data_IF_377804590676
#
_entry.id   IF_377804590676
#
_cell.length_a   1.000
_cell.length_b   1.000
_cell.length_c   1.000
_cell.angle_alpha   90.00
_cell.angle_beta   90.00
_cell.angle_gamma   90.00
#
_symmetry.space_group_name_H-M   'P 1'
#
loop_
_entity.id
_entity.type
_entity.pdbx_description
1 polymer ?
#
# COMPACT_ATOMS: atom_id res chain seq x y z
N UNK A 1 49.30 55.90 -37.25
CA UNK A 1 48.34 54.46 -37.58
C UNK A 1 46.97 55.06 -37.77
N UNK A 2 45.60 54.66 -38.35
CA UNK A 2 44.42 54.84 -38.76
C UNK A 2 43.21 54.02 -37.52
N UNK A 3 43.09 54.25 -36.11
CA UNK A 3 41.62 53.73 -36.09
C UNK A 3 40.66 53.38 -36.84
N UNK A 4 40.26 51.96 -36.33
CA UNK A 4 39.15 51.39 -36.76
C UNK A 4 37.36 52.22 -36.48
N UNK A 5 36.91 52.48 -37.35
CA UNK A 5 35.56 53.17 -36.81
C UNK A 5 34.86 52.45 -37.29
N UNK A 6 34.05 52.87 -36.13
CA UNK A 6 32.73 52.18 -35.48
C UNK A 6 31.42 52.99 -35.42
N UNK A 7 30.51 53.08 -34.79
CA UNK A 7 29.25 53.72 -34.60
C UNK A 7 29.69 55.05 -35.34
N UNK A 8 28.33 55.79 -36.31
CA UNK A 8 28.61 56.72 -36.66
C UNK A 8 29.96 57.20 -37.28
N UNK A 9 30.26 56.34 -37.96
CA UNK A 9 32.07 56.34 -38.68
C UNK A 9 32.92 57.33 -37.36
N UNK A 10 32.47 57.12 -36.19
CA UNK A 10 33.86 58.06 -35.64
C UNK A 10 34.75 56.91 -35.11
N UNK A 11 36.06 57.54 -35.27
CA UNK A 11 36.77 56.34 -34.65
C UNK A 11 36.67 56.34 -33.20
N UNK A 12 37.02 54.62 -33.08
CA UNK A 12 36.93 53.98 -31.59
C UNK A 12 35.22 54.49 -31.21
N UNK A 13 33.87 54.59 -32.25
CA UNK A 13 32.94 54.85 -31.56
C UNK A 13 32.55 56.28 -30.86
N UNK A 14 33.57 56.94 -30.65
CA UNK A 14 33.55 58.16 -30.42
C UNK A 14 34.44 58.62 -29.05
N UNK A 15 34.60 59.44 -28.44
CA UNK A 15 35.01 59.51 -27.26
C UNK A 15 34.94 58.91 -25.73
N UNK A 16 33.53 58.88 -25.89
CA UNK A 16 32.25 58.15 -24.92
C UNK A 16 32.56 56.50 -25.00
N UNK A 17 33.40 56.12 -25.96
CA UNK A 17 32.77 54.84 -25.91
C UNK A 17 34.59 54.30 -26.64
N UNK A 18 35.56 55.09 -26.60
CA UNK A 18 36.85 54.52 -26.69
C UNK A 18 37.80 55.57 -27.26
N UNK A 19 39.27 55.52 -26.77
CA UNK A 19 40.26 56.65 -27.25
C UNK A 19 41.13 55.90 -28.06
N UNK A 20 41.62 56.47 -29.00
CA UNK A 20 42.05 55.83 -30.23
C UNK A 20 43.64 56.02 -29.87
N UNK A 21 44.49 55.04 -30.22
CA UNK A 21 45.70 55.36 -30.28
C UNK A 21 46.55 55.73 -30.87
N UNK A 22 47.48 57.05 -31.09
CA UNK A 22 47.99 57.69 -32.59
C UNK A 22 48.95 56.90 -32.41
N UNK A 23 49.83 56.17 -31.68
CA UNK A 23 51.44 55.09 -31.76
C UNK A 23 51.30 53.84 -32.56
N UNK A 24 49.52 52.91 -31.79
CA UNK A 24 49.38 51.75 -32.21
C UNK A 24 48.31 51.44 -33.32
N UNK A 25 47.20 52.75 -33.42
CA UNK A 25 45.55 52.72 -34.24
C UNK A 25 44.96 51.71 -33.72
N UNK A 26 45.11 51.14 -32.63
CA UNK A 26 44.25 50.64 -31.88
C UNK A 26 43.46 51.60 -30.63
N UNK A 27 42.47 50.41 -30.85
CA UNK A 27 41.17 51.41 -29.82
C UNK A 27 41.15 51.10 -28.13
N UNK A 28 41.37 51.95 -27.44
CA UNK A 28 40.61 51.50 -25.68
C UNK A 28 39.75 51.47 -25.24
N UNK A 29 38.55 50.99 -25.45
CA UNK A 29 37.44 51.08 -24.91
C UNK A 29 37.12 51.40 -23.63
N UNK A 30 35.93 52.54 -23.66
CA UNK A 30 35.68 52.19 -22.21
C UNK A 30 34.64 51.35 -21.19
N UNK A 31 34.98 50.98 -20.28
CA UNK A 31 34.67 49.72 -19.34
C UNK A 31 32.56 49.80 -20.14
N UNK A 32 32.38 48.44 -20.20
CA UNK A 32 31.41 48.16 -20.77
C UNK A 32 31.27 48.28 -22.39
N UNK A 33 32.05 48.78 -22.89
CA UNK A 33 31.85 48.65 -24.42
C UNK A 33 32.71 47.69 -25.15
N UNK A 34 32.40 46.63 -25.97
CA UNK A 34 33.47 46.12 -26.31
C UNK A 34 33.62 45.80 -28.18
N UNK A 35 34.41 45.11 -29.03
CA UNK A 35 34.74 44.88 -30.14
C UNK A 35 36.16 45.98 -30.44
N UNK A 36 36.98 45.75 -31.90
CA UNK A 36 38.03 46.33 -31.91
C UNK A 36 37.81 47.93 -32.34
N UNK A 37 36.56 48.25 -32.37
CA UNK A 37 35.82 50.27 -32.79
C UNK A 37 35.26 50.45 -31.60
N UNK A 38 34.86 49.52 -30.26
CA UNK A 38 34.31 49.57 -29.25
C UNK A 38 32.87 50.51 -29.52
N UNK A 39 32.47 49.62 -30.78
CA UNK A 39 30.88 49.83 -31.31
C UNK A 39 29.74 49.48 -30.72
N UNK A 40 29.70 47.93 -29.85
CA UNK A 40 28.79 46.97 -29.13
C UNK A 40 29.07 47.57 -27.64
N UNK A 41 27.80 47.67 -26.98
CA UNK A 41 27.56 47.86 -25.58
C UNK A 41 27.44 46.59 -24.77
N UNK A 42 27.69 46.21 -23.82
CA UNK A 42 27.28 45.02 -22.70
C UNK A 42 26.12 45.63 -22.27
N UNK A 43 25.31 44.22 -22.59
CA UNK A 43 23.60 44.48 -21.83
C UNK A 43 23.73 45.24 -20.69
N UNK A 44 23.03 46.56 -20.53
CA UNK A 44 23.16 46.97 -19.37
C UNK A 44 21.69 47.33 -19.23
N UNK A 45 21.26 46.92 -17.96
CA UNK A 45 19.67 47.23 -17.44
C UNK A 45 20.09 47.89 -15.92
N UNK A 46 18.89 49.34 -15.68
CA UNK A 46 19.22 50.28 -14.31
C UNK A 46 20.17 50.70 -14.46
N UNK A 47 21.13 50.73 -15.08
CA UNK A 47 22.60 51.39 -14.91
C UNK A 47 23.59 50.27 -14.52
N UNK A 48 23.29 48.70 -14.27
CA UNK A 48 24.42 47.73 -14.51
C UNK A 48 24.47 47.23 -15.45
N UNK A 49 25.82 47.05 -15.83
CA UNK A 49 25.99 46.14 -16.96
C UNK A 49 26.16 44.61 -16.44
N UNK A 50 25.41 43.60 -17.52
CA UNK A 50 24.84 42.14 -17.01
C UNK A 50 23.91 42.47 -15.67
N UNK A 51 23.40 43.57 -15.25
CA UNK A 51 22.32 43.39 -14.40
C UNK A 51 22.98 43.29 -12.92
N UNK A 52 24.20 43.75 -13.11
CA UNK A 52 25.04 43.15 -11.55
C UNK A 52 25.03 41.71 -11.17
N UNK A 53 24.68 40.96 -12.33
CA UNK A 53 24.89 39.56 -12.07
C UNK A 53 25.72 38.74 -13.09
N UNK A 54 26.55 39.91 -13.63
CA UNK A 54 27.52 38.68 -14.17
C UNK A 54 28.66 39.79 -14.88
N UNK A 55 29.58 39.26 -15.76
CA UNK A 55 30.84 40.12 -16.33
C UNK A 55 30.50 39.81 -17.66
N UNK A 56 31.12 41.14 -18.05
CA UNK A 56 31.24 41.32 -19.42
C UNK A 56 32.58 41.33 -20.27
N UNK A 57 32.44 40.81 -21.31
CA UNK A 57 33.35 40.78 -22.30
C UNK A 57 33.62 42.09 -23.21
N UNK A 58 34.29 42.86 -22.09
CA UNK A 58 34.63 43.98 -22.52
C UNK A 58 35.93 44.36 -23.36
N UNK A 59 36.39 45.12 -23.87
CA UNK A 59 37.29 45.92 -24.58
C UNK A 59 37.45 45.60 -26.18
N UNK A 60 38.69 45.51 -26.74
CA UNK A 60 38.85 45.61 -28.24
C UNK A 60 39.16 43.98 -28.44
N UNK A 61 39.13 43.06 -27.55
CA UNK A 61 39.33 42.09 -27.67
C UNK A 61 37.88 41.01 -27.23
N UNK A 62 37.03 41.87 -26.67
CA UNK A 62 35.67 41.31 -26.46
C UNK A 62 34.76 41.05 -27.55
N UNK A 63 33.52 40.72 -26.94
CA UNK A 63 32.37 40.35 -28.15
C UNK A 63 31.00 41.11 -27.57
N UNK A 64 31.20 42.06 -25.92
CA UNK A 64 30.14 42.45 -25.87
C UNK A 64 29.18 41.55 -24.86
N UNK A 65 29.39 39.85 -24.92
CA UNK A 65 28.28 39.60 -24.47
C UNK A 65 28.59 38.97 -23.04
N UNK A 66 27.75 38.90 -22.01
CA UNK A 66 27.66 38.52 -20.79
C UNK A 66 28.00 37.22 -19.79
N UNK A 67 28.96 36.75 -19.01
CA UNK A 67 29.25 35.36 -18.66
C UNK A 67 28.55 35.77 -17.32
N UNK A 68 27.16 35.40 -17.53
CA UNK A 68 26.61 34.85 -16.00
C UNK A 68 27.03 34.24 -14.40
N UNK A 69 26.70 35.04 -13.58
CA UNK A 69 26.80 34.30 -12.52
C UNK A 69 26.13 33.13 -12.23
N UNK A 70 26.26 32.45 -11.30
CA UNK A 70 25.79 30.94 -11.01
C UNK A 70 24.37 31.25 -10.45
N UNK A 71 23.23 30.68 -11.24
CA UNK A 71 21.83 30.52 -11.01
C UNK A 71 21.48 31.81 -11.87
N UNK A 72 21.81 32.71 -12.57
CA UNK A 72 21.60 33.71 -13.35
C UNK A 72 21.60 33.31 -15.04
N UNK A 73 20.34 34.01 -15.52
CA UNK A 73 20.48 33.23 -17.44
C UNK A 73 20.13 34.76 -17.86
N UNK A 74 19.97 34.65 -19.68
CA UNK A 74 19.19 35.61 -20.36
C UNK A 74 21.02 36.81 -20.65
N UNK A 75 20.61 36.93 -22.17
CA UNK A 75 21.93 37.83 -22.37
C UNK A 75 22.24 38.73 -21.23
N UNK A 76 21.34 39.44 -20.95
CA UNK A 76 21.70 40.38 -19.84
C UNK A 76 21.83 39.97 -18.33
N UNK A 77 21.55 38.90 -17.59
CA UNK A 77 21.76 38.16 -16.45
C UNK A 77 20.97 38.26 -15.55
N UNK A 78 19.91 39.12 -16.34
CA UNK A 78 18.62 39.62 -15.51
C UNK A 78 17.74 38.48 -14.96
N UNK A 79 17.90 36.75 -15.19
CA UNK A 79 16.62 36.35 -15.05
C UNK A 79 16.84 35.50 -13.92
N UNK A 80 16.52 35.18 -13.04
CA UNK A 80 16.75 33.54 -11.73
C UNK A 80 16.70 32.29 -12.63
N UNK A 81 17.47 31.08 -12.74
CA UNK A 81 16.93 30.11 -13.23
C UNK A 81 15.76 29.43 -11.99
N UNK A 82 15.19 28.34 -12.49
CA UNK A 82 14.29 27.90 -11.54
C UNK A 82 14.57 27.46 -10.31
N UNK A 83 13.78 27.70 -9.08
CA UNK A 83 14.75 26.78 -7.93
C UNK A 83 16.13 27.69 -7.49
N UNK A 84 16.77 28.68 -7.67
CA UNK A 84 17.61 29.20 -7.25
C UNK A 84 17.13 30.72 -6.73
N UNK A 85 17.57 30.75 -5.47
CA UNK A 85 16.66 32.01 -4.41
C UNK A 85 18.55 32.34 -3.91
N UNK A 86 18.60 33.89 -4.63
CA UNK A 86 20.03 33.98 -3.73
C UNK A 86 20.17 34.38 -2.16
N UNK A 87 19.06 34.43 -1.47
CA UNK A 87 18.19 34.63 -0.47
C UNK A 87 18.53 33.41 0.70
N UNK A 88 18.17 32.61 -0.24
CA UNK A 88 17.98 31.18 0.77
C UNK A 88 19.35 30.56 0.28
N UNK A 89 19.80 30.33 1.81
CA UNK A 89 21.41 29.09 1.66
C UNK A 89 20.69 27.87 1.32
N UNK A 90 21.73 26.99 0.42
CA UNK A 90 20.95 26.14 -0.22
C UNK A 90 20.33 25.75 -1.33
N UNK A 91 19.55 26.96 -1.65
CA UNK A 91 18.82 27.01 -2.93
C UNK A 91 19.32 26.32 -3.92
N UNK A 92 19.13 25.21 -4.39
CA UNK A 92 19.53 24.63 -5.23
C UNK A 92 18.84 24.97 -7.03
N UNK A 93 19.58 25.60 -8.03
CA UNK A 93 19.35 25.88 -9.31
C UNK A 93 18.49 24.35 -9.80
N UNK A 94 17.10 24.24 -10.65
CA UNK A 94 16.12 23.57 -11.14
C UNK A 94 15.88 21.98 -9.80
N UNK A 95 16.16 22.24 -8.65
CA UNK A 95 15.95 21.45 -7.78
C UNK A 95 16.93 20.73 -7.11
N UNK A 96 17.92 20.76 -7.97
CA UNK A 96 19.41 19.70 -8.30
C UNK A 96 18.59 18.66 -8.99
N UNK A 97 17.73 18.36 -10.03
CA UNK A 97 17.23 17.39 -10.82
C UNK A 97 17.40 17.81 -12.05
N UNK A 98 17.97 18.75 -12.33
CA UNK A 98 18.10 19.57 -13.88
C UNK A 98 19.34 20.34 -13.94
N UNK A 99 19.47 21.06 -15.35
CA UNK A 99 20.15 21.55 -15.94
C UNK A 99 19.22 23.42 -16.35
N UNK A 100 20.21 23.97 -16.09
CA UNK A 100 19.58 25.71 -16.80
C UNK A 100 19.95 26.21 -17.86
N UNK A 101 19.10 26.07 -18.51
CA UNK A 101 19.34 26.40 -20.11
C UNK A 101 19.64 28.24 -19.95
N UNK A 102 20.83 28.66 -20.29
CA UNK A 102 21.11 29.87 -20.05
C UNK A 102 20.52 30.61 -20.72
N UNK A 103 20.07 30.06 -22.18
CA UNK A 103 19.68 31.31 -23.12
C UNK A 103 18.04 31.40 -22.90
N UNK A 104 17.09 30.73 -22.23
CA UNK A 104 15.95 30.58 -21.85
C UNK A 104 15.33 30.87 -20.18
N UNK A 105 16.37 30.42 -19.96
CA UNK A 105 16.38 30.64 -18.20
C UNK A 105 14.97 29.38 -17.75
N UNK A 106 15.11 28.34 -18.93
CA UNK A 106 14.20 27.58 -18.16
C UNK A 106 15.31 26.30 -17.74
N UNK A 107 14.89 25.12 -16.68
CA UNK A 107 15.10 24.23 -16.19
C UNK A 107 15.19 22.97 -17.50
N UNK A 108 16.40 22.01 -17.78
CA UNK A 108 16.18 20.97 -18.78
C UNK A 108 16.14 19.64 -17.30
N UNK A 109 15.13 18.78 -17.10
CA UNK A 109 15.23 18.27 -15.81
C UNK A 109 15.87 16.74 -16.23
N UNK A 110 16.45 16.21 -15.45
CA UNK A 110 17.29 14.80 -15.94
C UNK A 110 16.34 13.82 -15.42
N UNK A 111 16.68 11.96 -16.29
CA UNK A 111 16.42 11.45 -15.77
C UNK A 111 17.13 10.19 -15.52
N UNK A 112 18.34 10.84 -14.94
CA UNK A 112 19.17 9.44 -14.51
C UNK A 112 19.33 9.15 -13.11
N UNK A 113 18.34 10.08 -12.17
CA UNK A 113 18.57 9.70 -10.84
C UNK A 113 16.64 9.64 -10.38
N UNK A 114 15.76 9.64 -11.25
CA UNK A 114 14.07 9.37 -10.96
C UNK A 114 13.67 10.32 -12.19
N UNK A 115 12.86 10.15 -12.68
CA UNK A 115 11.96 11.07 -13.60
C UNK A 115 11.40 12.52 -13.20
N UNK A 116 11.91 13.49 -12.94
CA UNK A 116 11.98 14.47 -13.21
C UNK A 116 11.34 15.69 -13.79
N UNK A 117 10.32 16.80 -13.44
CA UNK A 117 9.68 17.68 -14.49
C UNK A 117 8.96 18.55 -13.32
N UNK A 118 7.98 19.54 -14.43
CA UNK A 118 7.76 21.04 -13.45
C UNK A 118 8.58 22.10 -14.25
N UNK A 119 8.65 23.24 -13.73
CA UNK A 119 9.65 24.34 -14.53
C UNK A 119 10.54 24.41 -13.68
N UNK A 120 10.67 24.17 -12.37
CA UNK A 120 12.04 24.16 -11.64
C UNK A 120 12.51 22.35 -10.94
N UNK A 121 11.87 21.56 -12.12
CA UNK A 121 12.44 20.45 -11.92
C UNK A 121 12.04 19.51 -10.18
N UNK A 122 11.01 20.16 -9.49
CA UNK A 122 10.95 19.48 -8.29
C UNK A 122 9.70 18.89 -7.96
N UNK A 123 9.07 18.49 -9.53
CA UNK A 123 7.86 17.31 -9.39
C UNK A 123 8.41 15.85 -10.42
N UNK A 124 7.40 15.06 -10.22
CA UNK A 124 7.74 14.22 -11.12
C UNK A 124 7.29 14.55 -12.54
N UNK A 125 7.45 13.61 -13.57
CA UNK A 125 7.17 14.05 -14.71
C UNK A 125 5.89 13.14 -14.96
N UNK A 126 5.26 13.00 -16.10
CA UNK A 126 4.16 12.14 -16.35
C UNK A 126 4.20 10.87 -16.11
N UNK A 127 3.66 10.50 -15.60
CA UNK A 127 3.65 8.88 -15.68
C UNK A 127 4.59 8.47 -14.31
N UNK A 128 4.92 9.16 -13.26
CA UNK A 128 5.75 8.83 -12.49
C UNK A 128 5.50 9.69 -10.99
N UNK A 129 5.71 9.06 -9.85
CA UNK A 129 5.31 9.71 -8.81
C UNK A 129 6.40 9.19 -7.45
N UNK A 130 6.71 9.60 -6.45
CA UNK A 130 6.87 9.17 -4.85
C UNK A 130 8.06 10.21 -4.86
N UNK A 131 9.02 9.91 -3.59
CA UNK A 131 9.96 11.17 -3.45
C UNK A 131 11.02 11.19 -4.36
N UNK A 132 11.77 9.79 -5.21
CA UNK A 132 12.46 10.11 -6.07
C UNK A 132 12.18 9.94 -7.27
N UNK A 133 10.87 10.14 -7.35
CA UNK A 133 10.25 10.00 -9.13
C UNK A 133 10.21 8.84 -9.74
N UNK A 134 10.37 7.97 -9.36
CA UNK A 134 11.06 6.57 -9.53
C UNK A 134 10.08 5.08 -9.34
N UNK A 135 8.76 5.97 -8.95
CA UNK A 135 8.09 4.39 -9.01
C UNK A 135 7.45 5.26 -10.21
N UNK A 136 5.99 3.97 -10.95
CA UNK A 136 5.35 4.23 -11.81
C UNK A 136 3.60 4.58 -11.40
N UNK A 137 3.43 5.74 -12.32
CA UNK A 137 1.95 5.89 -12.04
C UNK A 137 1.40 4.83 -12.93
N UNK A 138 0.26 4.08 -12.90
CA UNK A 138 -0.09 3.01 -13.82
C UNK A 138 -1.50 3.69 -14.71
N UNK A 139 -2.52 3.54 -13.57
CA UNK A 139 -3.67 4.35 -14.34
C UNK A 139 -4.29 5.23 -13.68
N UNK A 140 -3.58 6.53 -13.72
CA UNK A 140 -3.65 7.89 -13.41
C UNK A 140 -2.95 8.49 -14.00
N UNK A 141 -2.78 10.14 -12.97
CA UNK A 141 -2.03 10.97 -13.80
C UNK A 141 -1.29 11.98 -12.71
N UNK A 142 0.13 12.34 -12.96
CA UNK A 142 0.96 12.70 -11.86
C UNK A 142 0.61 14.07 -11.55
N UNK A 143 0.44 14.36 -10.23
CA UNK A 143 0.28 15.58 -9.36
C UNK A 143 1.34 15.79 -8.70
N UNK A 144 2.04 16.38 -9.10
CA UNK A 144 3.53 16.73 -8.17
C UNK A 144 4.53 15.24 -8.01
N UNK A 145 4.46 14.65 -6.87
CA UNK A 145 4.88 13.36 -6.26
C UNK A 145 3.46 12.36 -6.00
N UNK A 146 2.26 12.95 -6.48
CA UNK A 146 1.73 11.76 -6.21
C UNK A 146 1.00 11.28 -7.53
N UNK A 147 0.50 10.23 -7.44
CA UNK A 147 0.12 9.16 -8.72
C UNK A 147 -1.59 9.59 -8.57
N UNK A 148 -2.77 10.42 -8.66
CA UNK A 148 -4.18 10.69 -8.77
C UNK A 148 -4.49 9.19 -9.70
N UNK A 149 -4.85 8.59 -8.89
CA UNK A 149 -5.58 7.70 -9.42
C UNK A 149 -7.07 7.81 -10.93
N UNK A 150 -7.00 7.44 -11.70
CA UNK A 150 -8.34 7.11 -12.63
C UNK A 150 -9.56 6.98 -11.68
N UNK A 151 -10.64 6.76 -11.92
CA UNK A 151 -12.25 6.44 -11.26
C UNK A 151 -12.07 4.97 -11.02
N UNK A 152 -11.66 4.46 -9.94
CA UNK A 152 -12.15 2.53 -10.00
C UNK A 152 -10.54 2.29 -10.33
N UNK A 153 -9.87 2.67 -9.89
CA UNK A 153 -8.15 2.29 -9.60
C UNK A 153 -7.78 2.92 -8.13
N UNK A 154 -7.12 2.09 -7.43
CA UNK A 154 -6.87 2.13 -6.21
C UNK A 154 -5.05 2.16 -5.72
N UNK A 155 -4.77 1.85 -4.91
CA UNK A 155 -3.22 2.00 -3.98
C UNK A 155 -2.01 3.12 -4.84
N UNK A 156 -1.22 3.65 -4.43
CA UNK A 156 -0.34 4.56 -4.16
C UNK A 156 0.38 4.45 -5.69
N UNK A 157 0.56 3.51 -6.99
CA UNK A 157 0.47 3.57 -7.80
C UNK A 157 -0.54 3.19 -8.81
N UNK A 158 -1.88 3.00 -8.45
CA UNK A 158 -3.03 2.78 -9.15
C UNK A 158 -3.20 1.88 -9.83
N UNK A 159 -2.43 0.61 -9.29
CA UNK A 159 -2.31 -0.49 -9.98
C UNK A 159 -3.43 -1.58 -10.06
N UNK A 160 -4.33 -1.29 -8.62
CA UNK A 160 -5.52 -2.46 -8.15
C UNK A 160 -6.58 -1.17 -8.85
N UNK A 161 -7.36 -1.98 -9.60
CA UNK A 161 -8.65 -2.11 -9.91
C UNK A 161 -9.84 -2.56 -9.14
N UNK A 162 -10.99 -2.07 -9.07
CA UNK A 162 -12.08 -2.14 -8.32
C UNK A 162 -12.41 -3.56 -8.78
N UNK A 163 -13.19 -4.22 -7.74
CA UNK A 163 -14.02 -5.45 -8.43
C UNK A 163 -15.36 -5.19 -9.45
N UNK A 164 -15.58 -6.34 -10.14
CA UNK A 164 -16.58 -5.62 -11.24
C UNK A 164 -16.21 -4.78 -12.57
N UNK A 165 -17.37 -4.75 -13.02
CA UNK A 165 -17.27 -4.31 -14.65
C UNK A 165 -17.22 -2.67 -14.40
N UNK A 166 -16.59 -1.91 -15.31
CA UNK A 166 -16.27 -0.39 -15.19
C UNK A 166 -18.16 0.33 -15.60
N UNK A 167 -18.41 1.05 -14.41
CA UNK A 167 -19.59 1.77 -14.35
C UNK A 167 -20.07 1.30 -13.11
N UNK A 168 -20.53 0.08 -13.36
CA UNK A 168 -20.62 -1.05 -11.32
C UNK A 168 -19.68 -1.83 -10.81
N UNK A 169 -18.68 -1.28 -10.34
CA UNK A 169 -17.82 -1.56 -9.26
C UNK A 169 -19.06 -1.74 -8.27
N UNK A 170 -18.02 -2.87 -7.38
CA UNK A 170 -18.30 -3.83 -6.45
C UNK A 170 -19.96 -4.68 -6.88
N UNK A 171 -20.51 -4.74 -8.56
CA UNK A 171 -21.44 -5.28 -9.08
C UNK A 171 -22.66 -4.27 -9.05
N UNK A 172 -22.52 -2.92 -8.67
CA UNK A 172 -23.55 -2.12 -7.91
C UNK A 172 -24.52 -2.27 -6.15
N UNK A 173 -23.49 -3.51 -5.65
CA UNK A 173 -23.80 -3.70 -4.53
C UNK A 173 -22.48 -2.92 -3.30
N UNK A 174 -21.61 -2.33 -3.41
CA UNK A 174 -20.93 -1.80 -2.52
C UNK A 174 -20.63 -0.47 -3.31
N UNK A 175 -19.54 0.37 -2.55
CA UNK A 175 -18.38 1.34 -2.52
C UNK A 175 -17.38 0.98 -2.64
N UNK A 176 -16.54 1.29 -3.44
CA UNK A 176 -15.18 0.81 -3.68
C UNK A 176 -14.53 2.03 -3.13
N UNK A 177 -13.62 1.51 -2.47
CA UNK A 177 -12.12 2.07 -1.65
C UNK A 177 -11.37 2.26 -2.67
N UNK A 178 -11.20 3.48 -3.60
CA UNK A 178 -10.42 3.94 -5.03
C UNK A 178 -9.83 4.83 -4.38
N UNK A 179 -8.43 5.27 -5.34
CA UNK A 179 -7.98 6.42 -5.29
C UNK A 179 -6.49 6.31 -3.95
N UNK A 180 -5.39 7.10 -4.43
CA UNK A 180 -4.16 6.72 -4.20
C UNK A 180 -3.95 6.23 -2.51
N UNK A 181 -4.38 6.47 -1.84
CA UNK A 181 -4.30 5.90 -0.42
C UNK A 181 -5.39 5.17 0.05
N UNK A 182 -6.06 4.27 -0.88
CA UNK A 182 -7.02 3.26 -0.44
C UNK A 182 -6.41 2.11 -1.57
N UNK A 183 -7.06 0.77 -1.17
CA UNK A 183 -7.00 0.01 -1.41
C UNK A 183 -7.54 -0.94 -2.38
N UNK A 184 -8.55 -0.49 -2.85
CA UNK A 184 -9.07 -0.87 -3.77
C UNK A 184 -10.71 -2.36 -3.57
N UNK A 185 -10.54 -2.34 -1.96
CA UNK A 185 -11.71 -2.84 -1.87
C UNK A 185 -12.86 -2.37 -1.87
N UNK A 186 -13.89 -3.54 -1.61
CA UNK A 186 -15.06 -3.21 -1.83
C UNK A 186 -16.09 -3.04 -0.38
N UNK A 187 -16.61 -1.85 0.12
CA UNK A 187 -17.51 -1.83 1.25
C UNK A 187 -19.09 -2.12 0.66
N UNK A 188 -18.89 -3.19 0.64
CA UNK A 188 -20.76 -4.11 0.54
C UNK A 188 -21.53 -3.47 1.14
N UNK A 189 -22.99 -3.25 0.63
CA UNK A 189 -24.30 -2.66 1.13
C UNK A 189 -24.80 -3.61 2.22
N UNK A 190 -25.81 -3.60 3.22
CA UNK A 190 -26.05 -4.30 3.75
C UNK A 190 -26.71 -5.86 2.82
N UNK A 191 -26.71 -6.73 3.46
CA UNK A 191 -27.13 -8.10 2.85
C UNK A 191 -26.49 -8.53 1.67
N UNK A 192 -25.18 -7.82 1.47
CA UNK A 192 -24.02 -8.18 0.40
C UNK A 192 -22.92 -8.35 1.01
N UNK A 193 -22.22 -9.49 0.59
CA UNK A 193 -20.69 -10.18 1.10
C UNK A 193 -20.20 -10.63 -0.26
N UNK A 194 -18.65 -11.34 0.72
CA UNK A 194 -17.33 -11.42 -0.27
C UNK A 194 -16.70 -9.88 -0.73
N UNK A 195 -15.70 -10.74 -1.57
CA UNK A 195 -14.67 -9.25 -1.87
C UNK A 195 -15.41 -8.54 -2.63
N UNK A 196 -15.72 -9.11 -3.68
CA UNK A 196 -16.78 -8.31 -4.88
C UNK A 196 -18.05 -8.00 -4.27
N UNK A 197 -18.90 -8.04 -3.89
CA UNK A 197 -20.30 -8.03 -3.12
C UNK A 197 -21.29 -8.88 -4.34
N UNK A 198 -21.24 -9.90 -4.49
CA UNK A 198 -21.74 -10.56 -5.07
C UNK A 198 -22.53 -11.32 -4.46
N UNK A 199 -22.28 -11.94 -3.49
CA UNK A 199 -22.98 -12.73 -2.82
C UNK A 199 -24.49 -11.82 -1.28
N UNK A 200 -25.72 -12.20 -2.16
CA UNK A 200 -26.53 -11.77 -1.14
C UNK A 200 -27.00 -12.86 -0.53
N UNK A 201 -26.86 -12.33 1.29
CA UNK A 201 -27.45 -13.04 2.05
C UNK A 201 -28.39 -12.15 3.12
N UNK A 202 -29.46 -12.79 3.17
CA UNK A 202 -30.30 -12.51 4.49
C UNK A 202 -30.69 -13.14 5.44
N UNK A 203 -31.34 -13.34 6.36
CA UNK A 203 -32.14 -14.00 7.41
C UNK A 203 -33.14 -15.14 6.82
N UNK A 204 -34.23 -13.98 6.24
CA UNK A 204 -35.29 -14.12 5.29
C UNK A 204 -34.80 -15.42 4.00
N UNK A 205 -34.18 -14.66 3.62
CA UNK A 205 -33.33 -15.83 2.26
C UNK A 205 -32.81 -16.97 2.59
N UNK A 206 -32.20 -16.77 3.89
CA UNK A 206 -31.65 -18.29 4.43
C UNK A 206 -32.89 -19.49 4.67
N UNK A 207 -33.61 -18.59 5.34
CA UNK A 207 -34.53 -19.08 5.90
C UNK A 207 -35.72 -20.02 4.89
N UNK A 208 -36.25 -19.06 3.43
CA UNK A 208 -36.89 -19.39 2.59
C UNK A 208 -36.10 -20.44 1.48
N UNK A 209 -34.82 -19.85 0.91
CA UNK A 209 -34.01 -20.38 -0.40
C UNK A 209 -33.22 -21.70 0.46
N UNK A 210 -32.71 -21.50 1.05
CA UNK A 210 -31.36 -22.33 2.01
C UNK A 210 -31.42 -23.49 2.71
N UNK A 211 -33.12 -23.24 3.95
CA UNK A 211 -33.24 -24.59 4.25
C UNK A 211 -34.81 -25.01 3.78
N UNK A 212 -34.60 -24.01 2.65
CA UNK A 212 -36.17 -24.35 2.62
C UNK A 212 -37.55 -25.16 3.45
N UNK A 213 -37.78 -23.50 4.50
CA UNK A 213 -38.04 -24.20 5.73
C UNK A 213 -39.49 -23.68 5.67
N UNK A 214 -40.60 -24.50 5.81
CA UNK A 214 -42.54 -24.51 6.18
C UNK A 214 -42.44 -24.79 7.38
N UNK A 215 -41.64 -24.84 8.17
CA UNK A 215 -41.64 -26.00 9.57
C UNK A 215 -41.98 -23.95 10.55
N UNK A 216 -42.36 -24.67 11.39
CA UNK A 216 -42.38 -23.84 13.04
C UNK A 216 -42.06 -23.85 13.70
N UNK A 217 -41.09 -23.24 14.47
CA UNK A 217 -40.55 -22.04 14.34
C UNK A 217 -39.52 -22.34 13.34
N UNK A 218 -39.71 -21.38 12.86
CA UNK A 218 -38.29 -21.17 11.55
C UNK A 218 -36.79 -21.48 12.20
N UNK A 219 -36.01 -21.69 11.18
CA UNK A 219 -34.74 -22.26 11.72
C UNK A 219 -33.91 -20.64 11.96
N UNK A 220 -33.20 -21.30 13.27
CA UNK A 220 -32.30 -20.01 13.48
C UNK A 220 -31.04 -20.06 12.47
N UNK A 221 -31.09 -18.84 11.30
CA UNK A 221 -30.51 -18.89 10.33
C UNK A 221 -29.65 -17.46 10.15
N UNK A 222 -28.10 -17.78 10.38
CA UNK A 222 -27.24 -15.71 10.18
C UNK A 222 -26.63 -16.23 8.65
N UNK A 223 -26.56 -14.97 8.33
CA UNK A 223 -25.10 -14.95 7.38
C UNK A 223 -23.52 -15.20 7.44
N UNK A 224 -22.91 -15.85 7.28
CA UNK A 224 -21.71 -15.84 7.51
C UNK A 224 -21.13 -14.32 6.88
N UNK A 225 -20.28 -13.44 7.80
CA UNK A 225 -19.76 -11.87 7.46
C UNK A 225 -19.05 -12.14 6.08
N UNK A 226 -17.96 -13.00 5.64
CA UNK A 226 -17.06 -13.32 5.25
C UNK A 226 -17.63 -13.91 3.88
N UNK A 227 -18.25 -15.04 4.05
CA UNK A 227 -18.40 -15.92 2.71
C UNK A 227 -20.04 -15.54 1.96
N UNK A 228 -20.85 -14.72 3.32
CA UNK A 228 -22.24 -14.85 2.36
C UNK A 228 -23.00 -15.87 2.59
N UNK A 229 -22.36 -17.03 3.23
CA UNK A 229 -22.73 -18.36 3.18
C UNK A 229 -24.03 -18.35 4.85
N UNK A 230 -25.26 -18.74 4.23
CA UNK A 230 -26.28 -19.43 5.15
C UNK A 230 -25.64 -20.42 6.05
N UNK A 231 -25.19 -20.38 7.14
CA UNK A 231 -25.60 -20.77 8.09
C UNK A 231 -26.22 -20.99 9.54
N UNK A 232 -26.19 -21.53 10.65
CA UNK A 232 -26.69 -21.65 11.68
C UNK A 232 -26.22 -20.64 12.55
N UNK A 233 -27.54 -19.88 13.24
CA UNK A 233 -26.91 -18.39 14.09
C UNK A 233 -25.88 -19.00 15.41
N UNK A 234 -25.01 -18.04 15.33
CA UNK A 234 -23.87 -18.57 16.07
C UNK A 234 -23.92 -17.20 16.98
N UNK A 235 -24.90 -16.37 17.61
CA UNK A 235 -24.42 -15.60 18.89
C UNK A 235 -24.61 -15.32 19.94
N UNK A 236 -24.26 -14.31 20.71
CA UNK A 236 -23.84 -14.58 21.95
C UNK A 236 -25.46 -14.48 22.74
N UNK A 237 -26.68 -14.63 22.05
CA UNK A 237 -27.42 -15.43 22.57
C UNK A 237 -28.41 -16.35 22.72
N UNK A 238 -27.25 -16.97 21.57
CA UNK A 238 -27.86 -18.33 20.62
C UNK A 238 -27.18 -19.23 20.23
N UNK A 239 -26.91 -20.49 20.42
CA UNK A 239 -26.05 -21.24 19.09
C UNK A 239 -26.58 -21.95 19.11
N UNK A 240 -27.02 -22.14 17.78
CA UNK A 240 -27.80 -22.94 17.29
C UNK A 240 -26.98 -23.94 16.05
N UNK A 241 -27.35 -25.43 15.50
CA UNK A 241 -26.55 -26.55 14.58
C UNK A 241 -27.85 -27.15 14.71
N UNK A 242 -27.11 -28.11 13.74
CA UNK A 242 -27.53 -29.32 13.10
C UNK A 242 -28.15 -28.90 11.74
N UNK A 243 -28.51 -29.79 10.70
CA UNK A 243 -28.60 -29.44 9.17
C UNK A 243 -29.69 -28.31 9.60
N UNK A 244 -30.89 -28.64 9.81
CA UNK A 244 -32.28 -27.91 9.46
C UNK A 244 -31.55 -26.78 10.61
N UNK A 245 -31.05 -26.34 11.62
CA UNK A 245 -30.59 -25.28 12.43
C UNK A 245 -31.82 -25.44 13.53
N UNK A 246 -32.39 -25.83 13.45
CA UNK A 246 -33.56 -26.19 14.87
C UNK A 246 -32.63 -27.06 16.57
N UNK A 247 -31.69 -27.36 16.44
CA UNK A 247 -31.16 -27.76 17.58
C UNK A 247 -30.16 -26.94 18.17
N UNK A 248 -29.76 -27.29 19.09
CA UNK A 248 -28.47 -26.39 19.71
C UNK A 248 -27.42 -26.83 19.28
N UNK A 249 -26.21 -25.95 19.20
CA UNK A 249 -24.67 -26.42 18.55
C UNK A 249 -24.48 -27.14 19.63
N UNK A 250 -23.19 -28.17 19.20
CA UNK A 250 -22.34 -28.92 20.46
C UNK A 250 -21.93 -28.14 21.50
N UNK A 251 -22.01 -28.44 22.91
CA UNK A 251 -21.70 -27.67 23.84
C UNK A 251 -23.28 -26.89 24.19
N UNK A 252 -23.96 -26.60 23.82
CA UNK A 252 -25.04 -25.65 24.27
C UNK A 252 -26.43 -26.33 24.66
N UNK A 253 -27.29 -25.72 24.98
CA UNK A 253 -29.01 -26.09 25.51
C UNK A 253 -29.30 -25.06 26.36
N UNK A 254 -30.42 -25.57 26.26
CA UNK A 254 -31.52 -24.77 26.35
C UNK A 254 -32.40 -24.15 25.40
N UNK A 255 -33.57 -23.41 25.76
CA UNK A 255 -34.74 -23.21 24.96
C UNK A 255 -34.12 -21.89 23.89
N UNK A 256 -33.36 -21.30 24.04
CA UNK A 256 -32.42 -20.31 23.56
C UNK A 256 -31.06 -20.13 23.00
N UNK A 257 -30.69 -21.90 23.36
CA UNK A 257 -29.21 -22.58 23.33
C UNK A 257 -28.28 -21.43 23.46
N UNK A 258 -28.33 -20.89 24.79
CA UNK A 258 -27.17 -19.79 25.42
C UNK A 258 -26.78 -20.15 26.86
N UNK A 259 -27.25 -21.60 26.93
CA UNK A 259 -26.90 -22.35 27.79
C UNK A 259 -25.76 -23.13 27.96
N UNK A 260 -24.55 -23.58 28.80
CA UNK A 260 -23.64 -24.52 28.20
C UNK A 260 -24.11 -25.68 28.50
N UNK A 261 -23.81 -26.68 28.18
CA UNK A 261 -24.22 -27.88 28.49
C UNK A 261 -23.21 -28.09 29.16
N UNK A 262 -23.73 -29.56 30.21
CA UNK A 262 -22.87 -29.39 31.49
C UNK A 262 -22.25 -31.09 31.46
N UNK A 263 -21.67 -31.25 30.11
CA UNK A 263 -21.00 -32.36 29.49
C UNK A 263 -19.66 -32.35 29.62
N UNK A 264 -18.73 -31.17 30.45
CA UNK A 264 -17.57 -30.78 30.25
C UNK A 264 -16.88 -30.72 29.59
N UNK A 265 -17.69 -30.49 28.06
CA UNK A 265 -17.15 -29.85 26.96
C UNK A 265 -16.70 -31.62 26.03
N UNK A 266 -17.06 -32.82 26.62
CA UNK A 266 -16.84 -34.42 26.32
C UNK A 266 -18.57 -34.92 25.98
N UNK A 267 -19.27 -34.29 25.41
CA UNK A 267 -20.14 -34.61 24.73
C UNK A 267 -21.22 -33.74 24.64
N UNK A 268 -22.59 -34.26 23.57
CA UNK A 268 -24.06 -33.16 23.66
C UNK A 268 -24.85 -33.76 24.93
N UNK A 269 -25.46 -32.79 25.17
CA UNK A 269 -27.09 -33.13 25.37
C UNK A 269 -27.93 -32.69 25.45
N UNK A 270 -29.38 -33.59 26.01
CA UNK A 270 -30.48 -33.15 25.74
C UNK A 270 -31.11 -31.59 25.93
N UNK A 271 -31.87 -30.51 24.71
CA UNK A 271 -32.10 -30.20 24.71
C UNK A 271 -32.59 -28.90 25.98
N UNK A 272 -33.57 -29.60 26.62
CA UNK A 272 -34.14 -29.19 27.82
C UNK A 272 -34.10 -29.93 28.83
N UNK A 273 -33.25 -31.01 29.34
CA UNK A 273 -32.69 -32.09 30.01
C UNK A 273 -31.38 -31.87 30.96
N UNK A 274 -30.75 -31.34 29.85
CA UNK A 274 -29.25 -31.72 29.68
C UNK A 274 -28.46 -32.97 30.37
N UNK A 275 -29.35 -33.46 29.79
CA UNK A 275 -28.90 -35.41 30.03
C UNK A 275 -27.75 -35.62 28.73
N UNK A 276 -26.14 -35.92 29.39
CA UNK A 276 -25.35 -35.69 29.09
C UNK A 276 -25.27 -36.95 27.82
N UNK A 277 -24.84 -37.05 26.36
CA UNK A 277 -25.18 -38.17 25.69
C UNK A 277 -22.69 -37.82 25.64
N UNK A 278 -21.52 -39.03 26.28
CA UNK A 278 -21.00 -38.54 26.24
C UNK A 278 -19.70 -39.07 24.85
N UNK A 279 -19.04 -37.85 24.35
CA UNK A 279 -18.48 -38.40 23.29
C UNK A 279 -17.36 -39.82 23.31
N UNK A 280 -17.68 -40.83 22.26
CA UNK A 280 -17.02 -41.99 21.93
C UNK A 280 -16.78 -42.24 20.72
N UNK A 281 -15.66 -41.63 20.49
CA UNK A 281 -15.01 -42.02 19.11
C UNK A 281 -13.31 -40.85 19.38
N UNK A 282 -12.66 -40.91 18.56
CA UNK A 282 -11.03 -40.78 18.69
C UNK A 282 -10.80 -39.45 18.00
N UNK A 283 -11.88 -38.90 18.01
CA UNK A 283 -11.43 -37.17 17.30
C UNK A 283 -11.68 -36.57 18.88
N UNK A 284 -12.71 -37.22 19.59
CA UNK A 284 -13.32 -35.92 20.95
C UNK A 284 -13.23 -36.85 21.75
N UNK A 285 -12.32 -38.18 22.16
CA UNK A 285 -12.13 -39.16 23.21
C UNK A 285 -13.35 -39.97 23.27
N UNK A 286 -12.88 -41.08 24.30
CA UNK A 286 -13.95 -42.07 24.92
C UNK A 286 -13.94 -41.25 26.46
N UNK A 287 -15.52 -41.04 26.27
CA UNK A 287 -15.89 -40.45 27.59
C UNK A 287 -17.12 -41.02 28.34
N UNK A 288 -17.33 -40.77 29.61
CA UNK A 288 -18.43 -41.37 30.16
C UNK A 288 -18.60 -41.02 31.93
N UNK A 289 -19.60 -41.10 32.41
CA UNK A 289 -20.13 -40.62 33.65
C UNK A 289 -21.24 -39.37 33.73
N UNK A 290 -22.35 -39.21 34.06
CA UNK A 290 -22.96 -37.80 34.08
C UNK A 290 -22.65 -37.32 33.67
N UNK A 291 -21.61 -36.43 33.64
CA UNK A 291 -20.96 -35.19 33.08
C UNK A 291 -19.89 -34.98 32.47
N UNK A 292 -20.11 -36.73 31.54
CA UNK A 292 -18.43 -36.77 30.71
C UNK A 292 -17.38 -36.09 30.84
N UNK A 293 -17.37 -36.46 32.43
CA UNK A 293 -15.51 -35.91 33.10
C UNK A 293 -15.18 -36.67 33.47
N UNK A 294 -15.06 -38.12 33.01
CA UNK A 294 -14.42 -39.62 33.08
C UNK A 294 -13.95 -40.07 32.20
N UNK A 295 -12.75 -40.76 31.61
CA UNK A 295 -13.02 -42.09 30.66
C UNK A 295 -13.38 -42.96 31.04
N UNK A 296 -14.23 -43.49 29.83
CA UNK A 296 -15.10 -44.52 29.21
C UNK A 296 -13.76 -45.75 29.74
N UNK A 297 -14.37 -47.15 29.89
CA UNK A 297 -13.57 -48.12 30.59
C UNK A 297 -12.54 -48.47 29.78
N UNK A 298 -11.41 -48.44 29.70
CA UNK A 298 -10.20 -49.16 29.09
C UNK A 298 -9.54 -47.51 28.38
N UNK A 299 -10.08 -46.88 28.57
CA UNK A 299 -9.33 -45.83 28.15
C UNK A 299 -8.36 -44.11 29.17
N UNK A 300 -7.55 -43.77 28.77
CA UNK A 300 -6.51 -43.15 29.67
C UNK A 300 -6.78 -41.12 29.53
N UNK A 301 -6.62 -40.71 31.00
CA UNK A 301 -6.34 -39.43 31.01
C UNK A 301 -5.46 -38.77 30.22
N UNK A 302 -5.06 -37.72 29.52
CA UNK A 302 -6.23 -36.71 29.92
C UNK A 302 -6.95 -36.45 28.80
N UNK A 303 -7.02 -37.13 27.36
CA UNK A 303 -7.89 -36.85 26.47
C UNK A 303 -8.30 -37.99 26.65
N UNK A 304 -8.50 -39.11 26.96
CA UNK A 304 -9.80 -40.29 27.06
C UNK A 304 -9.47 -40.73 25.30
N UNK A 305 -8.27 -40.82 24.48
CA UNK A 305 -8.05 -40.77 23.39
C UNK A 305 -6.95 -41.73 22.96
N UNK A 306 -6.28 -42.73 24.69
CA UNK A 306 -5.44 -43.38 24.41
C UNK A 306 -6.02 -45.01 25.47
N UNK A 307 -5.72 -46.15 24.92
CA UNK A 307 -6.24 -47.26 25.73
C UNK A 307 -5.31 -47.53 26.84
N UNK A 308 -6.05 -47.25 28.09
CA UNK A 308 -5.32 -47.64 29.10
C UNK A 308 -4.68 -49.57 29.13
N UNK A 309 -3.42 -49.23 28.66
CA UNK A 309 -2.90 -50.70 28.93
C UNK A 309 -2.15 -51.30 30.48
N UNK A 310 -3.21 -51.76 31.31
CA UNK A 310 -2.62 -52.12 32.02
C UNK A 310 -1.71 -53.09 32.06
N UNK A 311 -0.25 -52.30 32.59
CA UNK A 311 1.14 -52.95 33.13
C UNK A 311 0.57 -53.41 34.77
N UNK A 312 0.06 -54.84 34.51
CA UNK A 312 0.55 -55.79 35.58
C UNK A 312 1.99 -56.30 36.15
N UNK A 313 2.70 -54.94 36.97
CA UNK A 313 3.88 -55.40 37.66
C UNK A 313 3.71 -55.96 38.59
N UNK A 314 3.70 -57.83 38.29
CA UNK A 314 4.27 -58.25 39.58
C UNK A 314 5.47 -59.05 39.20
N UNK A 315 6.80 -58.93 39.62
CA UNK A 315 7.70 -60.08 39.30
C UNK A 315 9.23 -58.99 38.55
N UNK A 316 9.69 -58.90 38.99
CA UNK A 316 11.55 -58.88 38.52
C UNK A 316 11.46 -60.08 37.52
N UNK A 317 11.20 -59.71 36.67
CA UNK A 317 12.76 -60.12 35.42
C UNK A 317 11.99 -59.65 33.59
N UNK A 318 12.83 -59.01 33.12
CA UNK A 318 12.95 -58.90 31.54
C UNK A 318 12.80 -60.11 30.86
N UNK A 319 11.89 -60.46 30.54
CA UNK A 319 11.54 -61.35 29.24
C UNK A 319 10.43 -61.38 28.69
N UNK A 320 10.64 -61.39 27.12
CA UNK A 320 9.76 -61.00 25.86
C UNK A 320 8.36 -61.07 26.03
N UNK A 321 7.57 -59.72 25.29
CA UNK A 321 5.75 -60.05 25.33
C UNK A 321 5.42 -60.78 23.83
N UNK A 322 4.98 -61.78 24.51
CA UNK A 322 4.24 -62.21 22.81
C UNK A 322 2.77 -61.68 23.05
N UNK A 323 1.96 -61.28 22.37
CA UNK A 323 0.90 -60.81 21.93
C UNK A 323 -0.21 -61.58 21.68
N UNK A 324 -1.17 -61.72 22.16
CA UNK A 324 -2.38 -62.74 21.60
C UNK A 324 -3.50 -62.16 21.47
N UNK A 325 -4.03 -62.01 20.36
CA UNK A 325 -5.63 -60.72 20.38
C UNK A 325 -6.77 -61.51 21.26
N UNK A 326 -6.62 -62.55 21.64
CA UNK A 326 -8.20 -63.39 21.83
C UNK A 326 -7.77 -63.96 23.41
N UNK A 327 -8.24 -63.35 24.28
CA UNK A 327 -8.00 -63.90 25.55
C UNK A 327 -8.79 -63.38 26.03
N UNK A 328 -10.70 -63.46 26.38
CA UNK A 328 -11.36 -63.25 27.33
C UNK A 328 -11.14 -63.36 28.78
N UNK A 329 -11.81 -62.58 29.45
CA UNK A 329 -11.71 -62.62 30.78
C UNK A 329 -12.54 -63.96 31.26
N UNK A 330 -11.62 -64.16 32.25
CA UNK A 330 -12.05 -65.56 33.91
C UNK A 330 -11.33 -66.55 33.30
N UNK A 331 -10.47 -67.24 33.45
CA UNK A 331 -10.10 -68.05 34.67
C UNK A 331 -8.81 -68.29 34.88
N UNK A 332 -8.00 -68.00 36.11
CA UNK A 332 -6.47 -68.90 36.20
C UNK A 332 -6.46 -70.29 37.23
N UNK A 333 -6.52 -71.54 36.86
CA UNK A 333 -6.07 -72.52 37.55
C UNK A 333 -4.59 -72.67 37.65
N UNK A 334 -4.44 -73.11 38.53
CA UNK A 334 -2.64 -73.13 39.02
C UNK A 334 -2.43 -74.60 39.07
N UNK A 335 -1.79 -75.43 38.65
CA UNK A 335 -0.98 -76.76 39.44
C UNK A 335 0.17 -76.90 39.47
N UNK A 336 0.63 -76.47 40.29
CA UNK A 336 1.94 -76.59 40.05
C UNK A 336 3.28 -78.09 40.22
N UNK A 337 4.44 -78.07 39.21
CA UNK A 337 5.22 -78.94 39.45
C UNK A 337 6.41 -77.77 39.32
#
# INVERSE_FOLDING_TARGET
>A
LVCPKGLGLLPCSGPQRGLCSDLTGVCFCAAGFATPNCSIACPTVGGQVCTGHGLCADGTAGDGRCTCQTGYAREDCGVPCPGYDPEVEGSRICAGHGVCVLTTAQCECTADEGHWGGADCSECAQGWYGEQCNQVCVHGHTEGRVCVCDPGYATANCSVACPGPDGDRCYGHGECLDGHARNGTCQCHPDWYTADCTVFCSPRWCVETAFNATAWPPPRTGCNSHTGACECEQTGTGQWGGADCNHCAYGFMGAQCNQDCPCSGHGSCGQFDGVCQCDMDEIHGFWDGAACNVCAKGWAEPLCTTKNVAVSRSGTDLAAISLDPDADADTVVVTDE
#
